data_IF_050854620338
#
_entry.id   IF_050854620338
#
_cell.length_a   1.000
_cell.length_b   1.000
_cell.length_c   1.000
_cell.angle_alpha   90.00
_cell.angle_beta   90.00
_cell.angle_gamma   90.00
#
_symmetry.space_group_name_H-M   'P 1'
#
loop_
_entity.id
_entity.type
_entity.pdbx_description
1 polymer ?
#
# COMPACT_ATOMS: atom_id res chain seq x y z
N UNK A 1 11.52 5.27 -16.26
CA UNK A 1 10.80 4.25 -15.14
C UNK A 1 11.00 3.48 -14.03
N UNK A 2 12.37 3.59 -13.56
CA UNK A 2 12.65 3.25 -12.21
C UNK A 2 12.14 4.66 -11.30
N UNK A 3 12.50 5.82 -11.60
CA UNK A 3 12.24 6.75 -10.70
C UNK A 3 10.71 6.82 -10.71
N UNK A 4 10.03 6.56 -11.24
CA UNK A 4 8.51 6.63 -11.31
C UNK A 4 8.02 5.92 -10.90
N UNK A 5 8.44 4.59 -10.45
CA UNK A 5 7.86 3.38 -9.67
C UNK A 5 8.68 4.05 -8.32
N UNK A 6 9.34 4.61 -8.31
CA UNK A 6 9.63 5.13 -7.03
C UNK A 6 9.19 5.98 -6.10
N UNK A 7 8.35 6.95 -7.01
CA UNK A 7 7.93 8.46 -6.46
C UNK A 7 6.43 7.41 -6.45
N UNK A 8 6.10 6.70 -6.88
CA UNK A 8 4.31 5.90 -6.27
C UNK A 8 4.17 5.81 -5.26
N UNK A 9 5.95 4.68 -4.91
CA UNK A 9 5.75 4.21 -3.80
C UNK A 9 5.61 4.78 -2.54
N UNK A 10 6.46 5.99 -2.43
CA UNK A 10 6.65 7.00 -1.65
C UNK A 10 5.57 7.67 -1.84
N UNK A 11 4.56 8.04 -2.42
CA UNK A 11 3.47 9.13 -2.29
C UNK A 11 2.36 8.10 -1.49
N UNK A 12 2.56 6.50 -2.09
CA UNK A 12 1.75 5.90 -0.73
C UNK A 12 2.00 5.68 -0.04
N UNK A 13 3.28 5.82 0.38
CA UNK A 13 4.21 5.55 2.30
C UNK A 13 3.33 6.65 2.82
N UNK A 14 3.47 8.06 2.42
CA UNK A 14 3.23 9.38 2.91
C UNK A 14 1.93 9.86 3.54
N UNK A 15 0.71 8.88 2.40
CA UNK A 15 -0.83 8.87 2.71
C UNK A 15 -0.73 7.64 4.11
N UNK A 16 -0.08 6.21 3.89
CA UNK A 16 0.23 5.42 5.02
C UNK A 16 0.17 6.04 6.30
N UNK A 17 1.59 6.93 6.55
CA UNK A 17 1.83 7.61 7.42
C UNK A 17 1.25 8.72 7.68
N UNK A 18 0.56 9.46 6.92
CA UNK A 18 -0.19 10.22 7.32
C UNK A 18 -2.12 9.65 8.38
N UNK A 19 -2.26 8.53 7.48
CA UNK A 19 -4.14 7.66 7.68
C UNK A 19 -3.28 7.24 9.41
N UNK A 20 -2.02 6.62 9.74
CA UNK A 20 -1.92 6.42 10.80
C UNK A 20 -1.60 6.62 12.02
N UNK A 21 -1.84 7.95 11.89
CA UNK A 21 -1.35 9.31 12.96
C UNK A 21 -2.76 9.24 13.54
N UNK A 22 -3.51 9.19 13.12
CA UNK A 22 -5.52 8.64 13.92
C UNK A 22 -5.49 7.47 14.57
N UNK A 23 -4.65 6.48 14.72
CA UNK A 23 -4.26 5.29 14.55
C UNK A 23 -3.84 4.83 16.43
N UNK A 24 -4.28 4.57 16.83
CA UNK A 24 -3.88 3.61 18.60
C UNK A 24 -2.62 3.19 18.15
N UNK A 25 -1.76 2.94 19.49
CA UNK A 25 -0.49 2.54 19.20
C UNK A 25 -0.24 1.10 18.89
N UNK A 26 -0.89 0.42 19.00
CA UNK A 26 -0.93 -1.05 18.91
C UNK A 26 -1.18 -1.34 17.31
N UNK A 27 -2.36 -0.38 16.94
CA UNK A 27 -2.64 -0.38 15.56
C UNK A 27 -1.55 0.02 14.40
N UNK A 28 -0.82 0.74 15.02
CA UNK A 28 0.54 1.48 14.33
C UNK A 28 1.50 0.67 14.59
N UNK A 29 1.79 -0.26 15.48
CA UNK A 29 3.12 -0.71 15.27
C UNK A 29 2.54 -2.42 14.85
N UNK A 30 1.06 -3.08 14.40
CA UNK A 30 0.97 -3.78 13.67
C UNK A 30 0.99 -2.83 12.35
N UNK A 31 0.62 -2.16 11.87
CA UNK A 31 1.24 -1.58 10.43
C UNK A 31 2.72 -0.99 10.10
N UNK A 32 3.21 -1.19 11.27
CA UNK A 32 4.76 -0.78 11.32
C UNK A 32 5.38 -1.74 10.74
N UNK A 33 5.18 -3.12 11.05
CA UNK A 33 5.77 -3.80 10.99
C UNK A 33 5.11 -5.16 9.82
N UNK A 34 3.75 -4.55 9.31
CA UNK A 34 3.71 -5.30 8.00
C UNK A 34 3.43 -4.41 6.63
N UNK A 35 4.36 -2.97 6.78
CA UNK A 35 4.24 -1.84 5.95
C UNK A 35 4.66 -2.28 4.23
N UNK A 36 5.70 -3.22 4.57
CA UNK A 36 6.07 -3.83 3.23
C UNK A 36 5.23 -4.98 2.22
N UNK A 37 3.96 -5.46 3.27
CA UNK A 37 2.77 -5.60 1.94
C UNK A 37 1.94 -4.59 1.58
N UNK A 38 1.76 -3.48 2.30
CA UNK A 38 0.97 -2.53 1.13
C UNK A 38 2.25 -2.37 0.19
N UNK A 39 3.46 -2.23 0.27
CA UNK A 39 4.17 -1.11 -0.73
C UNK A 39 4.39 -2.48 -1.66
N UNK A 40 4.38 -3.98 -1.44
CA UNK A 40 4.77 -4.42 -2.51
C UNK A 40 3.45 -4.60 -3.82
N UNK A 41 3.78 -5.03 -5.12
CA UNK A 41 2.83 -5.26 -5.82
C UNK A 41 1.84 -6.64 -5.62
N UNK A 42 0.48 -6.17 -6.06
CA UNK A 42 -0.18 -7.53 -5.23
C UNK A 42 0.02 -8.91 -6.37
N UNK A 43 0.11 -8.54 -7.02
CA UNK A 43 0.62 -10.43 -7.81
C UNK A 43 2.34 -10.28 -7.23
N UNK A 44 2.72 -10.56 -6.60
CA UNK A 44 3.83 -11.04 -5.95
C UNK A 44 3.78 -11.13 -4.19
N UNK A 45 2.25 -11.04 -3.85
CA UNK A 45 1.58 -11.27 -2.89
C UNK A 45 1.22 -13.03 -2.72
N UNK A 46 1.33 -13.44 -1.46
CA UNK A 46 0.75 -15.08 -1.46
C UNK A 46 -1.14 -14.86 -1.09
N UNK A 47 -1.76 -15.62 -1.06
CA UNK A 47 -3.27 -15.71 -0.99
C UNK A 47 -3.39 -14.60 0.50
N UNK A 48 -2.81 -15.34 1.86
CA UNK A 48 -2.59 -15.00 2.99
C UNK A 48 -2.46 -13.86 3.17
N UNK A 49 -0.93 -13.45 2.49
CA UNK A 49 -0.50 -11.85 2.29
C UNK A 49 -1.70 -10.89 2.01
N UNK A 50 -2.72 -11.22 0.84
CA UNK A 50 -3.77 -10.44 0.26
C UNK A 50 -4.73 -10.06 1.27
N UNK A 51 -4.79 -11.35 1.86
CA UNK A 51 -5.75 -11.30 3.17
C UNK A 51 -5.49 -10.19 4.27
N UNK A 52 -4.45 -10.25 4.75
CA UNK A 52 -3.61 -9.20 5.83
C UNK A 52 -3.71 -7.70 5.09
N UNK A 53 -3.35 -7.44 3.84
CA UNK A 53 -3.59 -6.36 2.92
C UNK A 53 -4.90 -6.16 3.37
N UNK A 54 -5.93 -7.05 2.98
CA UNK A 54 -7.43 -6.53 2.44
C UNK A 54 -7.78 -6.08 4.36
N UNK A 55 -7.28 -6.49 5.09
CA UNK A 55 -7.50 -6.16 6.80
C UNK A 55 -6.84 -4.91 7.01
N UNK A 56 -5.39 -4.37 6.62
CA UNK A 56 -5.25 -3.19 6.75
C UNK A 56 -5.92 -2.07 5.47
N UNK A 57 -6.28 -2.42 4.53
CA UNK A 57 -7.35 -1.07 4.27
C UNK A 57 -8.64 -1.32 4.37
N UNK A 58 -9.41 -1.54 5.24
CA UNK A 58 -10.42 -1.87 5.36
C UNK A 58 -10.04 -0.87 6.84
N UNK A 59 -9.08 -0.34 7.48
CA UNK A 59 -8.42 0.48 8.49
C UNK A 59 -9.05 1.83 8.01
N UNK A 60 -8.93 2.44 6.70
CA UNK A 60 -9.00 3.66 6.31
C UNK A 60 -9.44 3.42 4.20
N UNK A 61 -10.82 4.35 4.89
CA UNK A 61 -11.19 4.72 3.00
C UNK A 61 -9.96 5.15 2.26
N UNK A 62 -9.74 5.99 2.86
CA UNK A 62 -8.24 7.25 2.26
C UNK A 62 -6.80 5.88 2.13
N UNK A 63 -6.82 5.18 2.72
CA UNK A 63 -5.56 4.21 2.47
C UNK A 63 -5.89 3.06 1.54
N UNK A 64 -7.48 2.67 1.37
CA UNK A 64 -8.16 1.65 0.48
C UNK A 64 -7.81 2.23 -1.03
N UNK A 65 -8.28 3.73 -0.79
CA UNK A 65 -8.24 4.14 -2.24
C UNK A 65 -6.67 4.58 -2.33
N UNK A 66 -6.14 5.17 -1.92
CA UNK A 66 -4.72 5.10 -2.56
C UNK A 66 -3.85 4.36 -2.62
N UNK A 67 -4.12 3.23 -2.33
CA UNK A 67 -3.91 1.46 -2.60
C UNK A 67 -4.04 1.34 -4.06
N UNK A 68 -5.55 1.25 -4.07
CA UNK A 68 -5.63 1.09 -5.35
C UNK A 68 -5.44 2.16 -6.40
N UNK A 69 -4.99 3.41 -6.33
CA UNK A 69 -4.09 4.13 -7.11
C UNK A 69 -2.91 3.36 -7.44
N UNK A 70 -2.24 3.25 -6.54
CA UNK A 70 -0.85 3.02 -6.75
C UNK A 70 -0.53 1.80 -7.50
N UNK A 71 -1.65 0.29 -7.38
CA UNK A 71 -1.67 -0.54 -8.15
C UNK A 71 -1.86 -0.44 -9.41
N UNK A 72 -3.20 0.28 -9.97
CA UNK A 72 -3.72 0.82 -11.26
C UNK A 72 -2.33 1.68 -11.65
N UNK A 73 -1.44 2.70 -11.13
CA UNK A 73 -0.28 3.19 -12.06
C UNK A 73 0.66 1.89 -11.91
N UNK A 74 1.16 1.09 -11.26
CA UNK A 74 1.86 0.37 -11.66
C UNK A 74 1.59 -0.60 -12.61
N UNK A 75 0.59 -1.53 -13.06
CA UNK A 75 -0.09 -1.95 -13.62
C UNK A 75 0.28 -1.09 -15.29
N UNK A 76 -0.18 0.18 -15.73
CA UNK A 76 -0.19 1.28 -16.73
C UNK A 76 1.43 0.87 -16.79
N UNK A 77 2.54 1.19 -15.85
CA UNK A 77 3.69 1.53 -16.24
C UNK A 77 4.30 -0.48 -16.76
N UNK A 78 3.74 -1.62 -16.60
CA UNK A 78 4.35 -2.87 -16.57
C UNK A 78 3.27 -3.16 -18.05
N UNK A 79 2.48 -2.08 -18.49
CA UNK A 79 2.35 -2.22 -20.05
C UNK A 79 2.86 -1.89 -20.94
N UNK A 80 3.43 -2.71 -22.02
CA UNK A 80 4.34 -2.74 -23.06
C UNK A 80 3.40 -2.84 -24.17
N UNK A 81 3.07 -2.04 -24.61
CA UNK A 81 2.47 -1.68 -26.28
C UNK A 81 3.45 -2.74 -26.74
#
# INVERSE_FOLDING_TARGET
MLKQKHLNIWAFDAVRKQEQKAFTKTHRIYFKRSKTLLLKQSDYLSQQQKQQVNIMLYASPTLSTAHFYKESFLKILHCKD
#
